data_IF_087542916755
#
_entry.id   IF_087542916755
#
_cell.length_a   1.000
_cell.length_b   1.000
_cell.length_c   1.000
_cell.angle_alpha   90.00
_cell.angle_beta   90.00
_cell.angle_gamma   90.00
#
_symmetry.space_group_name_H-M   'P 1'
#
loop_
_entity.id
_entity.type
_entity.pdbx_description
1 polymer ?
#
# COMPACT_ATOMS: atom_id res chain seq x y z
N UNK A 1 76.65 -24.16 -11.59
CA UNK A 1 77.33 -25.08 -10.62
C UNK A 1 77.29 -23.93 -9.24
N UNK A 2 75.86 -23.92 -8.74
CA UNK A 2 76.51 -22.94 -6.96
C UNK A 2 74.99 -23.83 -6.38
N UNK A 3 75.39 -24.34 -5.61
CA UNK A 3 73.89 -24.84 -4.54
C UNK A 3 74.31 -24.13 -3.17
N UNK A 4 73.48 -23.13 -2.57
CA UNK A 4 74.14 -22.17 -1.57
C UNK A 4 72.66 -22.30 -0.77
N UNK A 5 71.95 -23.02 0.67
CA UNK A 5 71.35 -23.48 1.17
C UNK A 5 70.80 -21.34 1.89
N UNK A 6 69.81 -20.95 2.36
CA UNK A 6 69.45 -19.83 2.66
C UNK A 6 68.36 -20.12 3.71
N UNK A 7 68.39 -19.87 4.99
CA UNK A 7 67.46 -20.32 6.16
C UNK A 7 66.22 -18.63 5.87
N UNK A 8 65.08 -19.00 6.41
CA UNK A 8 64.30 -17.83 6.76
C UNK A 8 62.84 -18.26 7.51
N UNK A 9 63.04 -17.61 9.28
CA UNK A 9 62.36 -17.70 9.81
C UNK A 9 60.77 -16.39 9.52
N UNK A 10 59.50 -16.86 9.51
CA UNK A 10 58.80 -16.41 10.33
C UNK A 10 58.58 -14.51 10.21
N UNK A 11 57.35 -14.41 9.96
CA UNK A 11 55.92 -13.53 10.37
C UNK A 11 55.61 -12.38 9.32
N UNK A 12 54.00 -12.58 9.57
CA UNK A 12 53.26 -11.40 9.90
C UNK A 12 52.85 -10.90 8.47
N UNK A 13 51.54 -11.47 7.78
CA UNK A 13 50.50 -10.46 7.18
C UNK A 13 49.22 -10.92 7.94
N UNK A 14 48.54 -10.12 8.86
CA UNK A 14 47.07 -9.93 9.18
C UNK A 14 46.23 -9.27 8.23
N UNK A 15 45.25 -10.94 7.98
CA UNK A 15 44.42 -10.14 7.22
C UNK A 15 43.12 -10.25 7.52
N UNK A 16 42.64 -9.11 7.76
CA UNK A 16 41.48 -8.56 8.23
C UNK A 16 40.21 -9.13 7.52
N UNK A 17 39.42 -10.39 7.81
CA UNK A 17 38.48 -10.71 7.05
C UNK A 17 37.12 -9.73 7.42
N UNK A 18 36.46 -9.40 7.03
CA UNK A 18 35.07 -8.33 6.41
C UNK A 18 34.20 -9.65 6.49
N UNK A 19 33.22 -10.12 7.20
CA UNK A 19 32.57 -11.44 6.96
C UNK A 19 31.46 -10.12 6.09
N UNK A 20 30.24 -10.64 5.05
CA UNK A 20 29.63 -10.02 4.67
C UNK A 20 28.57 -10.73 5.24
N UNK A 21 27.32 -9.95 5.62
CA UNK A 21 26.58 -10.91 6.33
C UNK A 21 25.49 -10.43 5.42
N UNK A 22 24.50 -11.93 4.36
CA UNK A 22 24.20 -12.10 4.03
C UNK A 22 22.76 -11.40 4.59
N UNK A 23 22.05 -10.77 3.69
CA UNK A 23 20.93 -10.45 4.06
C UNK A 23 19.49 -11.40 4.32
N UNK A 24 19.09 -12.08 5.70
CA UNK A 24 17.81 -12.72 6.52
C UNK A 24 16.96 -12.53 5.27
N UNK A 25 16.67 -13.94 4.62
CA UNK A 25 15.64 -13.90 3.16
C UNK A 25 14.65 -13.79 4.36
N UNK A 26 13.43 -12.82 4.26
CA UNK A 26 12.01 -12.69 4.72
C UNK A 26 11.04 -13.62 5.01
N UNK A 27 10.84 -14.41 5.54
CA UNK A 27 9.95 -15.97 5.67
C UNK A 27 8.64 -15.86 5.36
N UNK A 28 8.10 -14.76 5.89
CA UNK A 28 6.73 -14.31 5.23
C UNK A 28 6.55 -13.86 4.17
N UNK A 29 7.64 -13.47 3.47
CA UNK A 29 7.43 -12.90 1.77
C UNK A 29 6.78 -14.46 0.69
N UNK A 30 7.26 -15.49 1.51
CA UNK A 30 7.38 -16.75 0.33
C UNK A 30 6.05 -16.97 0.78
N UNK A 31 5.15 -17.14 2.20
CA UNK A 31 4.36 -17.35 2.53
C UNK A 31 3.12 -18.39 1.35
N UNK A 32 2.84 -17.51 0.35
CA UNK A 32 1.47 -17.32 -0.45
C UNK A 32 1.95 -17.67 -1.82
N UNK A 33 3.23 -17.81 -2.35
CA UNK A 33 3.87 -18.06 -3.14
C UNK A 33 3.44 -19.61 -4.05
N UNK A 34 3.29 -20.14 -2.81
CA UNK A 34 2.39 -21.76 -2.67
C UNK A 34 1.16 -21.99 -2.26
N UNK A 35 0.88 -21.03 -2.32
CA UNK A 35 -1.16 -21.32 -1.55
C UNK A 35 -1.67 -21.41 -2.68
N UNK A 36 -1.86 -22.62 -3.05
CA UNK A 36 -2.96 -23.48 -3.27
C UNK A 36 -4.55 -22.77 -3.42
N UNK A 37 -5.03 -22.26 -2.23
CA UNK A 37 -5.45 -21.42 -1.85
C UNK A 37 -6.29 -19.86 -2.12
N UNK A 38 -5.56 -19.35 -3.44
CA UNK A 38 -5.53 -18.43 -3.59
C UNK A 38 -7.15 -18.22 -3.77
N UNK A 39 -7.83 -17.16 -3.31
CA UNK A 39 -9.30 -16.31 -2.86
C UNK A 39 -9.25 -16.03 -4.59
N UNK A 40 -9.05 -16.55 -5.74
CA UNK A 40 -9.13 -16.07 -7.37
C UNK A 40 -10.06 -14.95 -7.43
N UNK A 41 -11.34 -15.32 -6.77
CA UNK A 41 -12.42 -14.14 -7.11
C UNK A 41 -13.05 -13.86 -5.65
N UNK A 42 -12.96 -12.66 -5.71
CA UNK A 42 -13.75 -11.67 -4.21
C UNK A 42 -15.12 -12.43 -4.74
N UNK A 43 -16.14 -12.88 -3.41
CA UNK A 43 -17.34 -13.55 -3.30
C UNK A 43 -18.09 -12.33 -4.02
N UNK A 44 -19.11 -12.80 -4.69
CA UNK A 44 -20.06 -11.36 -5.77
C UNK A 44 -20.62 -11.45 -4.13
N UNK A 45 -21.67 -10.09 -4.71
CA UNK A 45 -22.85 -9.74 -3.67
C UNK A 45 -24.22 -10.78 -4.11
N UNK A 46 -24.85 -11.14 -2.93
CA UNK A 46 -25.65 -11.84 -2.94
C UNK A 46 -26.87 -10.67 -3.61
N UNK A 47 -27.99 -11.62 -4.32
CA UNK A 47 -29.16 -11.14 -4.89
C UNK A 47 -30.06 -9.94 -4.19
N UNK A 48 -29.91 -10.34 -2.51
CA UNK A 48 -30.67 -9.83 -1.35
C UNK A 48 -29.90 -8.54 -1.36
N UNK A 49 -28.68 -8.43 -1.30
CA UNK A 49 -27.66 -7.37 -0.83
C UNK A 49 -27.24 -6.37 -2.59
N UNK A 50 -27.80 -6.82 -3.62
CA UNK A 50 -28.06 -6.42 -4.47
C UNK A 50 -29.25 -5.66 -4.48
N UNK A 51 -30.12 -6.35 -4.70
CA UNK A 51 -31.55 -5.28 -4.45
C UNK A 51 -31.87 -4.29 -3.55
N UNK A 52 -31.33 -4.36 -2.48
CA UNK A 52 -31.46 -3.64 -1.40
C UNK A 52 -30.29 -2.21 -1.62
N UNK A 53 -29.66 -2.75 -2.06
CA UNK A 53 -28.42 -1.36 -3.09
C UNK A 53 -29.19 -1.05 -3.70
N UNK A 54 -29.90 -1.77 -4.72
CA UNK A 54 -30.31 -0.76 -6.05
C UNK A 54 -31.65 0.35 -5.27
N UNK A 55 -32.98 -0.52 -4.36
CA UNK A 55 -34.01 0.40 -3.65
C UNK A 55 -32.83 1.05 -2.78
N UNK A 56 -31.86 1.32 -2.29
CA UNK A 56 -31.67 2.19 -1.54
C UNK A 56 -31.13 3.50 -2.46
N UNK A 57 -30.74 3.42 -3.49
CA UNK A 57 -30.05 3.93 -4.44
C UNK A 57 -30.69 5.08 -4.87
N UNK A 58 -32.47 4.25 -5.30
CA UNK A 58 -33.37 5.07 -6.04
C UNK A 58 -34.37 5.64 -5.32
N UNK A 59 -34.25 5.07 -3.58
CA UNK A 59 -34.82 5.81 -2.86
C UNK A 59 -34.53 6.07 -1.56
N UNK A 60 -33.00 6.84 -1.18
CA UNK A 60 -32.78 6.94 0.21
C UNK A 60 -33.11 7.80 1.43
N UNK A 61 -34.36 6.71 1.99
CA UNK A 61 -35.06 6.80 2.72
C UNK A 61 -34.36 6.11 3.84
N UNK A 62 -34.74 6.89 5.69
CA UNK A 62 -33.75 6.09 6.41
C UNK A 62 -34.83 4.34 6.81
N UNK A 63 -35.74 4.10 6.50
CA UNK A 63 -36.20 2.65 6.06
C UNK A 63 -35.17 1.67 5.45
N UNK A 64 -34.65 2.52 4.20
CA UNK A 64 -34.46 1.77 3.19
C UNK A 64 -32.44 1.73 3.77
N UNK A 65 -32.30 2.42 3.66
CA UNK A 65 -30.49 3.01 4.38
C UNK A 65 -30.87 1.68 5.61
N UNK A 66 -31.94 1.93 6.64
CA UNK A 66 -31.97 0.80 8.15
C UNK A 66 -31.63 -0.97 7.31
N UNK A 67 -32.98 -0.92 6.16
CA UNK A 67 -32.91 -2.25 5.77
C UNK A 67 -31.55 -2.91 4.99
N UNK A 68 -30.62 -1.90 4.20
CA UNK A 68 -29.67 -2.39 3.57
C UNK A 68 -28.71 -2.76 4.60
N UNK A 69 -28.27 -1.54 5.27
CA UNK A 69 -27.91 -1.58 6.94
C UNK A 69 -27.57 -2.98 7.40
N UNK A 70 -29.01 -3.50 7.66
CA UNK A 70 -29.41 -4.73 8.55
C UNK A 70 -28.59 -6.08 7.97
N UNK A 71 -28.39 -5.97 6.47
CA UNK A 71 -28.20 -6.81 5.39
C UNK A 71 -26.77 -6.84 5.32
N UNK A 72 -25.50 -5.44 5.90
CA UNK A 72 -24.23 -5.05 5.84
C UNK A 72 -23.89 -6.00 7.78
N UNK A 73 -24.35 -5.61 8.18
CA UNK A 73 -24.34 -6.03 9.69
C UNK A 73 -24.58 -7.73 9.82
N UNK A 74 -25.81 -7.99 9.65
CA UNK A 74 -25.37 -9.81 9.36
C UNK A 74 -24.78 -10.40 8.51
N UNK A 75 -24.00 -9.83 7.63
CA UNK A 75 -22.94 -10.57 6.46
C UNK A 75 -21.54 -10.25 7.48
N UNK A 76 -21.30 -9.48 8.01
CA UNK A 76 -20.59 -8.74 8.68
C UNK A 76 -19.92 -9.75 9.77
N UNK A 77 -21.01 -9.70 10.65
CA UNK A 77 -21.16 -10.98 11.87
C UNK A 77 -20.72 -12.15 11.57
N UNK A 78 -21.12 -12.58 10.36
CA UNK A 78 -20.88 -14.20 9.92
C UNK A 78 -19.74 -14.33 10.03
N UNK A 79 -18.71 -13.11 9.45
CA UNK A 79 -17.46 -13.27 9.07
C UNK A 79 -16.69 -13.08 10.50
N UNK A 80 -16.89 -12.24 10.80
CA UNK A 80 -16.40 -12.20 12.38
C UNK A 80 -16.24 -13.61 13.21
N UNK A 81 -17.42 -14.29 13.07
CA UNK A 81 -17.75 -15.41 13.90
C UNK A 81 -16.90 -16.74 13.61
N UNK A 82 -16.51 -17.08 11.94
CA UNK A 82 -15.90 -17.57 11.10
C UNK A 82 -14.61 -17.51 11.73
N UNK A 83 -14.27 -16.19 11.51
CA UNK A 83 -12.63 -15.65 12.69
C UNK A 83 -12.54 -16.18 14.12
N UNK A 84 -13.43 -16.03 14.37
CA UNK A 84 -13.31 -16.77 15.96
C UNK A 84 -13.48 -18.35 16.19
N UNK A 85 -14.06 -18.84 15.45
CA UNK A 85 -14.24 -20.14 14.85
C UNK A 85 -12.67 -21.09 14.86
N UNK A 86 -12.14 -20.37 13.82
CA UNK A 86 -10.81 -20.43 13.29
C UNK A 86 -9.94 -20.17 14.82
N UNK A 87 -9.82 -19.06 15.44
CA UNK A 87 -8.87 -18.75 16.10
C UNK A 87 -8.81 -19.34 17.58
N UNK A 88 -10.52 -20.28 17.74
CA UNK A 88 -10.56 -21.17 18.65
C UNK A 88 -9.57 -22.90 18.19
N UNK A 89 -9.96 -23.23 17.00
CA UNK A 89 -9.27 -24.16 16.22
C UNK A 89 -7.85 -23.83 16.58
N UNK A 90 -7.25 -22.67 15.88
CA UNK A 90 -5.64 -22.38 16.43
C UNK A 90 -5.27 -22.59 17.87
N UNK A 91 -5.97 -22.22 18.66
CA UNK A 91 -5.49 -22.17 19.97
C UNK A 91 -5.54 -23.91 20.77
N UNK A 92 -6.38 -24.98 20.03
CA UNK A 92 -6.53 -26.26 20.22
C UNK A 92 -5.15 -26.89 19.01
N UNK A 93 -5.21 -26.45 18.06
CA UNK A 93 -4.08 -27.13 16.92
C UNK A 93 -2.61 -26.63 16.75
N UNK A 94 -2.41 -25.43 16.49
CA UNK A 94 -1.43 -24.55 16.47
C UNK A 94 -0.23 -24.70 17.19
N UNK A 95 0.67 -25.65 16.36
CA UNK A 95 2.20 -26.31 17.40
C UNK A 95 2.54 -24.68 17.25
N UNK A 96 2.77 -23.45 16.78
CA UNK A 96 3.44 -22.12 16.37
C UNK A 96 2.54 -20.81 17.51
N UNK A 97 2.89 -20.57 18.24
CA UNK A 97 2.36 -19.56 19.30
C UNK A 97 1.78 -18.05 18.36
N UNK A 98 2.96 -17.90 17.46
CA UNK A 98 2.58 -16.75 16.73
C UNK A 98 1.33 -16.38 15.77
N UNK A 99 0.78 -17.76 15.30
CA UNK A 99 -0.35 -17.77 14.76
C UNK A 99 -1.67 -17.85 15.38
N UNK A 100 -1.49 -18.14 16.71
CA UNK A 100 -2.71 -17.79 17.60
C UNK A 100 -2.49 -15.89 18.01
N UNK A 101 -1.53 -15.60 18.17
CA UNK A 101 -0.99 -14.08 18.63
C UNK A 101 -1.80 -13.51 17.14
N UNK A 102 -1.28 -13.58 16.31
CA UNK A 102 -1.59 -13.11 15.23
C UNK A 102 -3.25 -13.12 15.04
N UNK A 103 -3.74 -14.32 14.96
CA UNK A 103 -4.87 -14.36 14.85
C UNK A 103 -5.58 -13.70 15.70
N UNK A 104 -5.57 -13.60 17.00
CA UNK A 104 -6.02 -12.93 18.19
C UNK A 104 -6.36 -11.49 17.58
N UNK A 105 -5.16 -10.65 17.15
CA UNK A 105 -4.87 -9.57 16.99
C UNK A 105 -6.44 -8.74 15.75
N UNK A 106 -6.05 -10.20 15.18
CA UNK A 106 -7.17 -9.59 14.17
C UNK A 106 -8.51 -9.43 14.09
N UNK A 107 -8.84 -10.56 14.89
CA UNK A 107 -10.35 -11.03 15.81
C UNK A 107 -10.99 -9.29 16.84
N UNK A 108 -9.83 -8.89 17.48
CA UNK A 108 -9.82 -8.20 18.45
C UNK A 108 -10.01 -6.67 17.16
N UNK A 109 -8.93 -6.48 16.02
CA UNK A 109 -9.48 -5.11 15.26
C UNK A 109 -10.62 -5.40 14.92
N UNK A 110 -11.07 -6.35 14.39
CA UNK A 110 -12.19 -6.56 13.84
C UNK A 110 -13.56 -6.42 14.59
N UNK A 111 -13.43 -6.80 15.94
CA UNK A 111 -14.57 -6.24 17.01
C UNK A 111 -14.37 -5.08 17.21
N UNK A 112 -13.38 -4.41 17.39
CA UNK A 112 -13.26 -2.76 17.87
C UNK A 112 -13.78 -1.69 16.71
N UNK A 113 -13.27 -2.12 15.19
CA UNK A 113 -13.47 -1.41 13.87
C UNK A 113 -14.63 -1.80 13.39
N UNK A 114 -15.97 -2.66 13.81
CA UNK A 114 -17.10 -3.13 13.56
C UNK A 114 -17.77 -1.74 13.36
N UNK A 115 -17.95 -0.82 13.55
CA UNK A 115 -18.94 0.13 13.28
C UNK A 115 -18.62 0.97 11.77
N UNK A 116 -17.28 0.97 11.80
CA UNK A 116 -16.39 1.55 10.89
C UNK A 116 -16.15 1.00 9.45
N UNK A 117 -16.07 -0.32 10.19
CA UNK A 117 -16.01 -1.22 8.61
C UNK A 117 -17.67 -1.11 7.74
N UNK A 118 -18.57 -1.53 8.55
CA UNK A 118 -20.34 -1.28 8.53
C UNK A 118 -20.63 -0.15 7.72
N UNK A 119 -20.13 0.92 8.51
CA UNK A 119 -20.10 2.29 7.84
C UNK A 119 -19.52 2.37 6.71
N UNK A 120 -18.18 2.33 5.98
CA UNK A 120 -17.22 2.27 5.05
C UNK A 120 -18.18 1.44 3.99
N UNK A 121 -18.58 0.35 4.35
CA UNK A 121 -19.68 -0.44 3.13
C UNK A 121 -20.54 -0.35 2.78
N UNK A 122 -21.38 0.61 3.60
CA UNK A 122 -22.71 1.60 3.36
C UNK A 122 -22.44 2.76 2.52
N UNK A 123 -21.54 3.31 3.01
CA UNK A 123 -20.74 4.68 1.98
C UNK A 123 -20.55 3.67 0.35
N UNK A 124 -19.71 2.83 0.36
CA UNK A 124 -19.79 2.07 -0.68
C UNK A 124 -20.52 2.08 -1.46
N UNK A 125 -21.74 1.37 -1.01
CA UNK A 125 -23.28 1.02 -1.15
C UNK A 125 -23.85 2.07 -1.98
N UNK A 126 -23.67 3.21 -1.06
CA UNK A 126 -24.34 4.74 -1.26
C UNK A 126 -23.65 4.89 -2.92
N UNK A 127 -22.42 4.58 -3.40
CA UNK A 127 -22.27 5.35 -4.31
C UNK A 127 -22.03 5.37 -5.26
N UNK A 128 -22.94 6.47 -6.31
CA UNK A 128 -23.73 5.90 -7.65
C UNK A 128 -22.54 5.27 -8.66
N UNK A 129 -21.03 5.31 -8.52
CA UNK A 129 -20.26 5.65 -9.60
C UNK A 129 -19.80 3.80 -9.03
N UNK A 130 -20.21 3.21 -7.91
CA UNK A 130 -19.81 1.69 -7.85
C UNK A 130 -20.72 1.07 -8.76
N UNK A 131 -20.60 0.52 -10.22
CA UNK A 131 -20.73 0.15 -11.19
C UNK A 131 -20.00 -1.28 -11.75
N UNK A 132 -19.88 -2.06 -12.47
CA UNK A 132 -19.19 -3.11 -12.78
C UNK A 132 -17.88 -3.02 -13.86
N UNK A 133 -17.88 -1.78 -13.92
CA UNK A 133 -16.51 -1.29 -14.99
C UNK A 133 -15.71 -0.23 -14.09
N UNK A 134 -16.18 0.11 -12.85
CA UNK A 134 -16.01 0.94 -12.01
C UNK A 134 -14.40 1.16 -11.48
N UNK A 135 -13.67 -0.34 -11.80
CA UNK A 135 -12.44 -0.52 -11.34
C UNK A 135 -11.30 -0.62 -12.70
N UNK A 136 -12.12 -0.12 -14.03
CA UNK A 136 -11.09 -0.19 -15.02
C UNK A 136 -10.81 1.76 -14.93
N UNK A 137 -9.90 2.07 -15.68
CA UNK A 137 -9.23 3.84 -15.97
C UNK A 137 -8.78 3.62 -17.72
N UNK A 138 -9.11 4.40 -18.07
CA UNK A 138 -8.80 4.88 -19.19
C UNK A 138 -7.95 5.98 -19.37
N UNK A 139 -7.72 6.81 -18.73
CA UNK A 139 -7.19 8.45 -18.39
C UNK A 139 -6.02 7.64 -17.03
N UNK A 140 -6.12 6.66 -16.51
CA UNK A 140 -4.98 6.76 -15.39
C UNK A 140 -5.51 6.76 -13.84
N UNK A 141 -6.58 7.33 -13.95
CA UNK A 141 -7.49 7.46 -12.74
C UNK A 141 -8.61 6.62 -11.98
N UNK A 142 -9.00 6.25 -11.13
CA UNK A 142 -9.97 5.02 -10.50
C UNK A 142 -10.70 5.89 -9.38
N UNK A 143 -12.22 5.88 -9.47
CA UNK A 143 -13.06 6.55 -8.73
C UNK A 143 -12.64 6.12 -7.19
N UNK A 144 -12.58 6.88 -5.94
CA UNK A 144 -12.64 6.66 -4.82
C UNK A 144 -13.72 6.45 -4.06
N UNK A 145 -14.14 5.31 -4.58
CA UNK A 145 -15.82 4.46 -4.30
C UNK A 145 -16.27 4.47 -2.50
N UNK A 146 -17.00 5.53 -2.02
CA UNK A 146 -17.11 5.39 -1.08
C UNK A 146 -16.17 7.04 -0.26
N UNK A 147 -15.39 7.15 -0.67
CA UNK A 147 -15.34 9.11 -0.45
C UNK A 147 -15.67 9.81 -1.23
N UNK A 148 -15.13 11.34 -1.48
CA UNK A 148 -16.07 12.12 -1.96
C UNK A 148 -16.04 11.85 -3.74
N UNK A 149 -17.61 12.48 -4.18
CA UNK A 149 -18.20 12.56 -5.60
C UNK A 149 -17.12 12.66 -6.24
N UNK A 150 -16.48 13.93 -6.24
CA UNK A 150 -15.54 14.52 -7.52
C UNK A 150 -14.20 13.77 -7.27
N UNK A 151 -13.69 13.01 -5.73
CA UNK A 151 -12.40 12.23 -5.74
C UNK A 151 -12.24 10.93 -6.45
N UNK A 152 -11.12 11.26 -7.41
CA UNK A 152 -10.36 9.51 -8.03
C UNK A 152 -8.52 9.80 -7.53
N UNK A 153 -8.33 8.37 -7.17
CA UNK A 153 -6.92 8.03 -7.19
C UNK A 153 -6.38 7.71 -8.14
N UNK A 154 -4.81 7.81 -8.57
CA UNK A 154 -4.48 7.33 -9.53
C UNK A 154 -3.81 5.95 -9.26
N UNK A 155 -4.02 5.01 -10.64
CA UNK A 155 -3.92 3.63 -10.94
C UNK A 155 -2.77 3.49 -10.12
N UNK A 156 -1.41 3.61 -10.49
CA UNK A 156 -0.32 3.33 -10.04
C UNK A 156 0.60 4.83 -8.97
N UNK A 157 1.48 4.60 -8.06
CA UNK A 157 2.01 5.33 -7.96
C UNK A 157 3.05 6.17 -8.76
N UNK A 158 3.73 7.77 -8.75
CA UNK A 158 3.84 8.27 -9.76
C UNK A 158 4.76 7.56 -9.86
N UNK A 159 5.57 7.21 -11.22
CA UNK A 159 6.96 6.88 -12.28
C UNK A 159 7.91 7.57 -12.04
N UNK A 160 9.27 6.99 -12.26
CA UNK A 160 10.09 7.92 -12.65
C UNK A 160 10.13 8.34 -13.85
N UNK A 161 9.60 7.83 -15.21
CA UNK A 161 9.23 8.20 -16.04
C UNK A 161 8.25 9.88 -15.90
N UNK A 162 6.83 9.61 -15.13
CA UNK A 162 6.03 10.82 -15.25
C UNK A 162 6.96 12.01 -14.17
N UNK A 163 7.60 11.76 -13.34
CA UNK A 163 8.06 12.59 -12.47
C UNK A 163 9.66 13.34 -13.29
N UNK A 164 10.34 12.47 -13.95
CA UNK A 164 10.82 13.31 -15.22
C UNK A 164 10.22 14.54 -16.33
N UNK A 165 9.51 13.97 -16.57
CA UNK A 165 8.25 15.21 -17.41
C UNK A 165 8.00 16.68 -15.97
N UNK A 166 8.07 16.27 -14.88
CA UNK A 166 8.02 17.56 -14.04
C UNK A 166 9.11 18.22 -13.77
N UNK A 167 10.59 17.45 -13.77
CA UNK A 167 11.53 18.17 -13.60
C UNK A 167 11.92 18.30 -14.98
N UNK A 168 11.58 18.51 -16.22
CA UNK A 168 12.21 19.16 -17.32
C UNK A 168 11.41 20.76 -17.65
N UNK A 169 10.52 21.10 -16.25
CA UNK A 169 9.96 22.34 -16.04
C UNK A 169 9.43 22.90 -14.79
N UNK A 170 10.28 22.04 -13.83
CA UNK A 170 10.21 22.98 -12.30
C UNK A 170 11.61 23.56 -12.05
N UNK A 171 12.52 23.19 -13.08
CA UNK A 171 13.80 23.71 -12.29
C UNK A 171 14.26 22.94 -10.71
N UNK A 172 13.74 21.60 -10.40
CA UNK A 172 13.70 21.17 -9.30
C UNK A 172 15.14 20.04 -8.94
N UNK A 173 15.59 19.74 -8.36
CA UNK A 173 16.83 19.13 -8.55
C UNK A 173 15.91 17.24 -8.30
N UNK A 174 17.19 16.47 -9.19
CA UNK A 174 16.54 15.52 -9.32
C UNK A 174 16.75 14.53 -8.27
N UNK A 175 16.27 13.41 -7.82
CA UNK A 175 16.44 12.33 -6.92
C UNK A 175 18.04 12.01 -6.97
N UNK A 176 18.39 11.52 -5.99
CA UNK A 176 20.02 11.36 -5.50
C UNK A 176 20.54 10.46 -6.03
N UNK A 177 19.85 9.61 -6.42
CA UNK A 177 20.29 8.18 -6.69
C UNK A 177 20.36 8.38 -8.67
N UNK A 178 19.36 9.50 -9.65
CA UNK A 178 19.93 10.26 -10.81
C UNK A 178 21.04 10.28 -10.89
N UNK A 179 21.69 9.86 -11.56
CA UNK A 179 23.40 10.15 -11.60
C UNK A 179 23.09 10.97 -13.28
N UNK A 180 23.66 12.33 -12.76
CA UNK A 180 23.67 12.98 -14.11
C UNK A 180 22.33 13.91 -13.77
N UNK A 181 21.03 13.57 -13.20
CA UNK A 181 20.04 13.81 -13.32
C UNK A 181 19.38 13.15 -14.61
N UNK A 182 19.87 11.97 -14.69
CA UNK A 182 19.10 11.05 -15.66
C UNK A 182 17.92 9.69 -14.49
N UNK A 183 17.12 9.15 -15.46
CA UNK A 183 16.17 7.77 -15.10
C UNK A 183 17.76 7.02 -14.45
N UNK A 184 17.80 5.95 -13.80
CA UNK A 184 18.65 5.16 -13.94
C UNK A 184 17.79 3.86 -14.95
N UNK A 185 18.52 3.60 -15.51
CA UNK A 185 18.32 2.55 -16.75
C UNK A 185 17.93 1.35 -16.43
N UNK A 186 16.33 1.00 -16.96
CA UNK A 186 15.67 -0.05 -16.48
C UNK A 186 14.23 0.63 -15.17
N UNK A 187 14.96 1.98 -14.95
CA UNK A 187 13.56 2.34 -13.89
C UNK A 187 12.25 2.82 -14.16
N UNK A 188 12.20 3.07 -15.59
CA UNK A 188 11.68 4.68 -16.09
C UNK A 188 10.07 4.30 -15.48
N UNK A 189 9.62 2.85 -15.86
CA UNK A 189 8.10 2.52 -15.01
C UNK A 189 8.37 1.76 -13.54
N UNK A 190 9.43 2.49 -12.86
CA UNK A 190 9.63 1.99 -11.20
C UNK A 190 9.05 3.43 -10.76
N UNK A 191 8.34 3.07 -9.47
CA UNK A 191 7.62 3.80 -8.90
C UNK A 191 9.33 5.43 -8.66
N UNK A 192 8.53 6.52 -8.40
CA UNK A 192 9.65 7.42 -7.63
C UNK A 192 9.91 7.37 -6.45
N UNK A 193 11.11 7.31 -6.28
CA UNK A 193 11.74 7.47 -4.48
C UNK A 193 12.74 8.38 -4.33
N UNK A 194 13.01 8.69 -3.34
CA UNK A 194 14.17 9.62 -2.81
C UNK A 194 13.89 11.17 -2.96
N UNK A 195 12.35 11.54 -2.89
CA UNK A 195 12.13 12.40 -2.94
C UNK A 195 11.40 12.65 -1.42
N UNK A 196 11.10 14.15 -1.27
CA UNK A 196 10.67 14.31 0.27
C UNK A 196 8.88 15.12 -0.18
N UNK A 197 8.04 15.50 0.80
CA UNK A 197 6.79 15.59 0.80
C UNK A 197 6.37 16.89 -0.23
N UNK A 198 7.25 17.78 0.23
CA UNK A 198 7.20 18.89 -0.80
C UNK A 198 8.00 18.67 -1.56
N UNK A 199 8.19 18.42 -2.50
CA UNK A 199 8.65 17.71 -4.04
C UNK A 199 7.47 17.03 -4.68
N UNK A 200 6.41 16.13 -3.70
CA UNK A 200 5.78 15.29 -3.74
C UNK A 200 4.39 16.64 -4.12
N UNK A 201 4.54 17.33 -3.74
CA UNK A 201 3.76 18.31 -2.94
C UNK A 201 3.70 19.01 -4.49
N UNK A 202 5.07 19.31 -4.97
CA UNK A 202 5.31 20.30 -5.70
C UNK A 202 5.02 19.59 -7.02
N UNK A 203 5.34 18.16 -7.44
CA UNK A 203 4.72 17.66 -8.75
C UNK A 203 2.58 18.17 -9.17
N UNK A 204 2.25 17.90 -7.62
CA UNK A 204 0.88 17.74 -7.58
C UNK A 204 0.31 19.23 -8.30
N UNK A 205 1.07 20.32 -7.56
CA UNK A 205 0.57 21.76 -8.07
C UNK A 205 1.54 21.78 -9.39
N UNK A 206 2.12 21.14 -9.85
CA UNK A 206 2.90 21.40 -11.36
C UNK A 206 1.91 20.89 -12.20
N UNK A 207 1.34 19.61 -12.29
CA UNK A 207 0.48 18.72 -12.53
C UNK A 207 -1.08 19.50 -12.66
N UNK A 208 -1.43 20.20 -11.38
CA UNK A 208 -2.66 20.99 -11.31
C UNK A 208 -2.85 22.05 -12.27
N UNK A 209 -1.53 22.64 -12.66
CA UNK A 209 -1.18 24.19 -13.05
C UNK A 209 -1.60 23.64 -14.82
N UNK A 210 -1.03 22.58 -14.96
CA UNK A 210 -0.53 22.28 -16.35
C UNK A 210 -2.15 21.37 -17.18
N UNK A 211 -3.14 20.98 -16.34
CA UNK A 211 -4.47 20.34 -16.97
C UNK A 211 -5.19 21.93 -16.69
N UNK A 212 -6.02 21.63 -18.15
CA UNK A 212 -6.99 22.79 -18.08
C UNK A 212 -8.42 22.45 -17.72
N UNK A 213 -9.24 23.18 -16.94
CA UNK A 213 -10.24 23.11 -16.28
C UNK A 213 -9.88 23.18 -14.49
N UNK A 214 -11.38 23.16 -13.77
CA UNK A 214 -11.43 23.20 -12.39
C UNK A 214 -10.32 22.11 -11.87
N UNK A 215 -9.76 21.47 -11.99
CA UNK A 215 -8.93 19.83 -12.21
C UNK A 215 -7.91 20.43 -10.62
N UNK A 216 -8.28 19.97 -9.46
CA UNK A 216 -6.80 19.77 -8.44
C UNK A 216 -6.33 18.07 -8.20
N UNK A 217 -5.11 18.15 -8.34
CA UNK A 217 -3.99 17.39 -8.07
C UNK A 217 -3.87 17.97 -6.96
N UNK A 218 -3.49 16.53 -5.78
CA UNK A 218 -2.73 16.73 -4.44
C UNK A 218 -2.45 15.41 -3.89
N UNK A 219 -1.87 15.11 -2.71
CA UNK A 219 -1.22 14.15 -2.35
C UNK A 219 -3.01 13.57 -1.59
N UNK A 220 -2.85 11.94 -1.51
CA UNK A 220 -4.78 11.91 -0.57
C UNK A 220 -4.15 11.69 0.65
N UNK A 221 -4.67 11.90 1.56
CA UNK A 221 -5.08 12.14 3.15
C UNK A 221 -4.82 10.54 3.15
N UNK A 222 -4.48 9.84 4.59
CA UNK A 222 -4.51 8.67 5.06
C UNK A 222 -5.99 7.70 4.82
N UNK A 223 -6.94 8.71 4.47
CA UNK A 223 -8.45 8.28 4.81
C UNK A 223 -8.70 7.82 3.32
N UNK A 224 -8.34 8.58 2.70
CA UNK A 224 -8.45 8.68 1.15
C UNK A 224 -7.98 7.53 0.42
N UNK A 225 -6.57 7.25 1.09
CA UNK A 225 -6.05 5.98 0.45
C UNK A 225 -6.28 4.69 1.17
N UNK A 226 -6.41 4.68 2.70
CA UNK A 226 -7.56 3.50 2.96
C UNK A 226 -8.86 3.52 2.23
N UNK A 227 -9.52 4.31 2.02
CA UNK A 227 -10.67 4.26 0.88
C UNK A 227 -10.33 3.51 -0.21
N UNK A 228 -9.56 3.51 -1.14
CA UNK A 228 -8.99 3.47 -2.56
C UNK A 228 -8.72 2.09 -2.33
N UNK A 229 -7.69 1.61 -1.02
CA UNK A 229 -6.90 -0.01 -0.95
C UNK A 229 -8.26 -0.53 -0.44
N UNK A 230 -8.90 -0.09 -0.03
CA UNK A 230 -9.78 -1.46 0.87
C UNK A 230 -9.11 -2.19 2.04
N UNK A 231 -9.55 -3.43 2.24
CA UNK A 231 -9.03 -4.28 2.77
C UNK A 231 -8.31 -5.47 2.07
N UNK A 232 -6.91 -5.46 2.09
CA UNK A 232 -5.63 -6.29 1.65
C UNK A 232 -6.19 -7.57 1.70
N UNK A 233 -6.44 -8.22 0.34
CA UNK A 233 -6.61 -9.72 0.35
C UNK A 233 -5.28 -10.69 1.32
N UNK A 234 -5.76 -11.57 1.93
CA UNK A 234 -4.40 -12.60 2.01
C UNK A 234 -3.48 -13.11 0.91
N UNK A 235 -3.99 -13.20 0.27
CA UNK A 235 -3.66 -13.93 -0.82
C UNK A 235 -3.09 -12.72 -2.06
N UNK A 236 -3.00 -11.31 -1.69
CA UNK A 236 -2.48 -10.28 -2.63
C UNK A 236 -1.08 -10.47 -2.50
N UNK A 237 -0.97 -10.75 -3.93
CA UNK A 237 0.75 -10.39 -4.21
C UNK A 237 1.27 -9.70 -4.39
N UNK A 238 2.46 -9.07 -3.26
CA UNK A 238 3.19 -7.88 -3.83
C UNK A 238 4.32 -7.53 -3.16
N UNK A 239 5.13 -6.66 -4.23
CA UNK A 239 6.56 -6.48 -3.39
C UNK A 239 6.67 -6.08 -1.66
N UNK A 240 7.34 -7.19 -1.06
CA UNK A 240 7.09 -6.64 0.18
C UNK A 240 8.58 -7.62 1.38
N UNK A 241 9.83 -7.10 0.87
CA UNK A 241 10.35 -8.36 0.89
C UNK A 241 11.18 -9.15 0.08
N UNK A 242 11.19 -9.08 -0.79
CA UNK A 242 11.18 -10.26 -2.13
C UNK A 242 12.26 -9.94 -2.69
N UNK A 243 12.44 -8.63 -3.21
CA UNK A 243 13.36 -7.91 -4.21
C UNK A 243 14.28 -6.66 -3.18
N UNK A 244 15.15 -6.60 -3.57
CA UNK A 244 16.53 -5.51 -3.31
C UNK A 244 16.19 -4.45 -3.57
N UNK A 245 14.92 -3.74 -4.42
CA UNK A 245 14.16 -2.76 -4.56
C UNK A 245 12.69 -2.61 -4.93
N UNK A 246 12.66 -1.69 -5.55
CA UNK A 246 11.34 -1.70 -6.47
C UNK A 246 11.36 -1.97 -7.45
N UNK A 247 9.86 -2.15 -8.12
CA UNK A 247 9.95 -3.18 -8.88
C UNK A 247 8.73 -2.21 -10.58
N UNK A 248 8.76 -2.31 -11.44
CA UNK A 248 7.75 -1.69 -12.16
C UNK A 248 6.18 -2.06 -11.96
N UNK A 249 5.68 -0.71 -11.96
CA UNK A 249 4.10 -0.74 -11.49
C UNK A 249 3.13 -1.53 -12.32
N UNK A 250 3.37 -2.38 -13.29
CA UNK A 250 2.64 -3.61 -13.74
C UNK A 250 2.81 -4.89 -13.18
N UNK A 251 4.01 -4.98 -12.77
CA UNK A 251 4.42 -6.20 -12.45
C UNK A 251 3.65 -7.26 -11.39
N UNK A 252 2.91 -6.18 -10.83
CA UNK A 252 1.83 -7.12 -9.93
C UNK A 252 0.45 -6.59 -10.00
N UNK A 253 -0.02 -6.44 -11.31
CA UNK A 253 -1.18 -5.97 -12.08
C UNK A 253 -2.47 -6.96 -11.92
N UNK A 254 -1.94 -8.14 -11.40
CA UNK A 254 -3.10 -9.01 -10.80
C UNK A 254 -3.51 -9.11 -9.34
N UNK A 255 -3.25 -7.99 -8.58
CA UNK A 255 -3.14 -7.48 -7.26
C UNK A 255 -4.11 -6.36 -7.28
N UNK A 256 -5.37 -6.47 -7.43
CA UNK A 256 -6.00 -4.68 -7.57
C UNK A 256 -6.89 -4.26 -5.77
N UNK A 257 -6.53 -3.03 -5.99
CA UNK A 257 -7.00 -3.16 -4.78
C UNK A 257 -8.99 -2.56 -4.60
N UNK A 258 -9.68 -2.38 -3.84
CA UNK A 258 -11.16 -1.81 -3.67
C UNK A 258 -11.46 -0.80 -4.74
N UNK A 259 -10.62 0.29 -5.09
CA UNK A 259 -10.91 1.14 -6.57
C UNK A 259 -10.12 0.19 -7.58
N UNK A 260 -9.36 -0.73 -7.96
CA UNK A 260 -9.09 -1.25 -8.92
C UNK A 260 -7.15 -0.55 -8.78
N UNK A 261 -6.62 -0.12 -8.60
CA UNK A 261 -5.42 0.56 -8.13
C UNK A 261 -4.63 -0.40 -8.57
N UNK A 262 -3.33 -0.50 -8.54
CA UNK A 262 -2.19 -1.23 -8.40
C UNK A 262 -1.00 -0.99 -6.82
N UNK A 263 -0.44 -1.88 -7.14
CA UNK A 263 0.74 -1.23 -5.92
C UNK A 263 0.45 -0.26 -4.98
N UNK A 264 -1.29 -0.91 -4.16
CA UNK A 264 -1.78 -0.02 -3.25
C UNK A 264 -1.10 -0.72 -1.52
N UNK A 265 -0.34 -1.95 -1.98
CA UNK A 265 0.30 -2.85 -0.63
C UNK A 265 1.93 -2.93 -1.32
N UNK A 266 2.62 -2.96 -0.74
CA UNK A 266 4.11 -3.00 -0.84
C UNK A 266 4.74 -1.87 -1.99
N UNK A 267 5.84 -2.61 -2.60
CA UNK A 267 6.50 -1.67 -3.82
C UNK A 267 7.06 -0.17 -2.42
N UNK A 268 6.59 1.02 -2.96
CA UNK A 268 6.80 2.04 -1.87
C UNK A 268 5.89 2.83 -0.90
N UNK A 269 6.08 3.15 0.23
CA UNK A 269 5.69 3.99 1.06
C UNK A 269 4.93 5.17 0.19
N UNK A 270 4.12 5.34 0.13
CA UNK A 270 3.66 6.23 -0.20
C UNK A 270 3.14 7.78 0.85
N UNK A 271 3.57 9.17 0.37
CA UNK A 271 3.07 10.10 1.05
C UNK A 271 1.72 10.45 0.88
N UNK A 272 1.63 10.85 2.36
CA UNK A 272 -0.05 11.44 2.72
C UNK A 272 -0.12 12.82 3.25
N UNK A 273 -1.19 13.32 2.54
CA UNK A 273 -1.29 14.76 3.33
C UNK A 273 -1.37 15.03 4.96
N UNK A 274 -1.86 14.03 5.42
CA UNK A 274 -2.37 13.80 6.65
C UNK A 274 -0.80 13.95 8.09
N UNK A 275 -1.23 14.21 9.04
CA UNK A 275 -0.34 14.72 10.21
C UNK A 275 -0.33 13.77 10.90
N UNK A 276 0.78 12.49 11.81
CA UNK A 276 0.34 11.91 12.87
C UNK A 276 1.54 11.75 13.52
N UNK A 277 1.30 11.86 15.03
CA UNK A 277 2.43 11.12 15.70
C UNK A 277 3.08 9.90 15.24
N UNK A 278 4.22 9.48 14.79
CA UNK A 278 5.01 8.48 14.54
C UNK A 278 4.46 7.57 16.10
N UNK A 279 3.79 6.01 15.88
CA UNK A 279 3.92 5.10 16.90
C UNK A 279 5.01 4.11 16.40
N UNK A 280 5.93 4.22 14.91
CA UNK A 280 6.97 3.24 14.91
C UNK A 280 7.80 3.84 14.22
N UNK A 281 8.60 3.00 13.58
CA UNK A 281 9.50 3.54 12.95
C UNK A 281 11.03 4.37 13.20
N UNK A 282 11.99 5.03 12.63
CA UNK A 282 13.25 6.32 13.03
C UNK A 282 12.06 7.04 13.41
N UNK A 283 10.86 7.76 13.40
CA UNK A 283 10.43 8.80 13.99
C UNK A 283 9.59 8.82 14.69
N UNK A 284 10.19 7.03 15.87
CA UNK A 284 8.92 6.85 16.75
C UNK A 284 8.49 8.57 17.71
N UNK A 285 7.52 8.80 18.00
CA UNK A 285 7.05 9.90 19.18
C UNK A 285 7.05 11.51 18.09
N UNK A 286 7.28 11.47 17.08
CA UNK A 286 8.01 13.21 16.78
C UNK A 286 5.94 13.06 15.40
N UNK A 287 5.59 14.40 15.30
CA UNK A 287 5.08 14.81 14.58
C UNK A 287 5.54 14.91 12.83
N UNK A 288 4.64 13.98 12.57
CA UNK A 288 5.31 13.81 10.70
C UNK A 288 4.31 13.63 10.16
N UNK A 289 4.40 12.94 8.49
CA UNK A 289 3.62 13.33 7.90
C UNK A 289 3.30 11.79 7.18
N UNK A 290 2.35 11.14 7.40
CA UNK A 290 2.46 9.69 7.61
C UNK A 290 2.20 9.29 5.94
N UNK A 291 2.96 7.71 6.14
CA UNK A 291 3.17 6.81 5.22
C UNK A 291 2.01 5.96 5.02
N UNK A 292 1.71 5.42 3.60
CA UNK A 292 0.91 4.52 3.75
C UNK A 292 1.19 3.26 2.65
N UNK A 293 0.78 2.22 2.91
CA UNK A 293 1.30 1.29 2.06
C UNK A 293 2.31 -0.04 2.42
N UNK A 294 3.19 0.29 2.64
CA UNK A 294 3.91 -0.73 3.13
C UNK A 294 5.50 -0.61 1.56
N UNK A 295 6.58 -1.10 1.78
CA UNK A 295 7.36 -0.68 0.43
C UNK A 295 7.84 -2.45 0.28
N UNK A 296 8.70 -2.22 -0.68
CA UNK A 296 9.86 -3.18 -0.59
C UNK A 296 10.93 -3.81 -0.01
N UNK A 297 10.75 -3.10 1.30
CA UNK A 297 11.52 -3.52 2.49
C UNK A 297 11.16 -3.96 3.39
N UNK A 298 9.65 -3.84 3.52
CA UNK A 298 8.36 -3.89 4.83
C UNK A 298 7.96 -5.42 4.48
N UNK A 299 8.04 -5.49 6.33
CA UNK A 299 7.29 -6.94 6.98
C UNK A 299 5.80 -6.49 6.09
N UNK A 300 5.58 -7.43 5.85
CA UNK A 300 3.74 -7.95 5.28
C UNK A 300 2.50 -7.24 6.68
N UNK A 301 2.77 -7.54 7.13
CA UNK A 301 1.97 -6.70 8.13
C UNK A 301 2.08 -5.12 8.73
N UNK A 302 3.02 -4.54 8.33
CA UNK A 302 3.10 -3.35 7.97
C UNK A 302 3.25 -2.35 6.94
N UNK A 303 2.52 -3.55 5.84
CA UNK A 303 1.80 -3.36 4.60
C UNK A 303 0.67 -3.14 4.84
N UNK A 304 0.04 -3.57 5.75
CA UNK A 304 -1.80 -3.52 5.56
C UNK A 304 -2.96 -2.07 5.31
N UNK A 305 -3.36 -2.40 5.36
CA UNK A 305 -4.15 -0.84 4.94
C UNK A 305 -4.46 -0.08 6.48
N UNK A 306 -4.78 -0.81 7.12
CA UNK A 306 -4.81 -0.46 8.43
C UNK A 306 -3.61 0.36 9.32
N UNK A 307 -2.59 0.07 8.84
CA UNK A 307 -1.44 0.83 9.29
C UNK A 307 -0.84 1.69 9.43
N UNK A 308 -1.19 3.04 10.43
CA UNK A 308 -0.88 4.27 10.71
C UNK A 308 -0.09 4.84 11.72
N UNK A 309 0.89 3.93 12.33
CA UNK A 309 1.89 3.94 13.08
C UNK A 309 3.28 4.30 12.14
N UNK A 310 3.11 4.58 11.08
CA UNK A 310 4.10 5.03 10.37
C UNK A 310 4.53 5.99 9.79
N UNK A 311 5.56 7.06 9.65
CA UNK A 311 6.20 8.13 9.14
C UNK A 311 6.74 8.98 9.09
N UNK A 312 7.27 10.05 8.20
CA UNK A 312 8.36 10.44 7.70
C UNK A 312 8.42 12.13 7.85
N UNK A 313 9.46 12.44 8.62
CA UNK A 313 9.51 13.91 8.50
C UNK A 313 9.65 14.72 7.07
N UNK A 314 8.59 15.78 6.81
CA UNK A 314 8.62 16.52 5.63
C UNK A 314 9.69 16.39 4.50
N UNK A 315 10.69 16.80 5.11
CA UNK A 315 12.02 17.26 4.34
C UNK A 315 13.04 15.69 3.94
N UNK A 316 12.41 14.34 4.79
CA UNK A 316 12.77 13.38 4.59
C UNK A 316 12.65 12.68 2.85
N UNK A 317 13.97 12.24 2.74
CA UNK A 317 14.19 11.80 1.48
C UNK A 317 14.42 10.27 1.70
N UNK A 318 13.70 9.01 1.35
CA UNK A 318 13.96 7.42 1.50
C UNK A 318 14.09 6.86 -0.15
N UNK A 319 14.47 6.12 0.00
CA UNK A 319 14.88 4.91 -1.12
C UNK A 319 13.85 4.10 -1.33
N UNK A 320 12.71 4.01 -0.39
CA UNK A 320 11.87 3.60 -0.34
C UNK A 320 10.47 4.04 0.13
N UNK A 321 10.46 5.24 -0.01
CA UNK A 321 9.28 5.98 -0.37
C UNK A 321 8.84 7.18 -1.36
N UNK A 322 7.90 6.90 -1.92
CA UNK A 322 7.35 7.82 -2.94
C UNK A 322 5.94 8.24 -2.81
N UNK A 323 4.98 8.25 -3.97
CA UNK A 323 3.89 8.81 -3.58
C UNK A 323 2.82 8.68 -4.99
N UNK A 324 1.84 8.64 -4.19
CA UNK A 324 -0.10 8.47 -5.27
C UNK A 324 -0.38 9.57 -4.76
N UNK A 325 -1.47 10.33 -6.50
CA UNK A 325 -1.56 11.61 -6.38
C UNK A 325 -3.63 11.21 -6.58
N UNK A 326 -4.09 12.14 -5.75
CA UNK A 326 -5.64 12.06 -6.49
C UNK A 326 -5.68 13.31 -6.90
N UNK A 327 -7.01 13.33 -7.61
CA UNK A 327 -8.04 13.89 -8.29
C UNK A 327 -9.24 14.33 -8.23
N UNK A 328 -9.30 15.86 -7.77
CA UNK A 328 -10.59 16.11 -7.72
C UNK A 328 -10.80 16.73 -9.12
N UNK A 329 -12.06 16.78 -9.17
CA UNK A 329 -12.88 17.28 -10.45
C UNK A 329 -14.69 17.19 -10.76
#
# INVERSE_FOLDING_TARGET
MKNASGIFFLASAVLMSISLDAAEVNSQAKMHKFSTVIEKERPELDEVTKKLISEYRRNPTEANRAALRKQVEKRYDAVVERKKAKLEELKRSAKDKSKVDEMKVIVEEMLRDRENRIEQTMKRFADPRLKPDARKTEDGFLPVIGGATNLSIAYAPVTNREYAEFLKSSGRKAPADWKKGAIPAGKEDHPVVNVSFEDAEAYCKWKTKRESGHVLYRLPTADEWEIAAGHMPKDADFNCGENEGTTPVTQYSGTLSACGAVDMWGNVWEWTSSDIVAGTGAEKGKKVKAVKGGAWNSKRTSCRTEAREEGRAPSHRSGNVGFRIVREK
#
